data_IF_202374578875
#
_entry.id   IF_202374578875
#
_cell.length_a   1.000
_cell.length_b   1.000
_cell.length_c   1.000
_cell.angle_alpha   90.00
_cell.angle_beta   90.00
_cell.angle_gamma   90.00
#
_symmetry.space_group_name_H-M   'P 1'
#
loop_
_entity.id
_entity.type
_entity.pdbx_description
1 polymer ?
#
# COMPACT_ATOMS: atom_id res chain seq x y z
N UNK A 1 8.94 -33.90 6.11
CA UNK A 1 10.38 -33.35 5.93
C UNK A 1 10.59 -32.10 6.75
N UNK A 2 11.75 -32.37 7.44
CA UNK A 2 12.38 -31.31 8.43
C UNK A 2 13.41 -30.23 8.30
N UNK A 3 13.53 -29.26 7.78
CA UNK A 3 14.99 -28.51 8.27
C UNK A 3 15.58 -28.02 9.29
N UNK A 4 17.24 -28.53 9.14
CA UNK A 4 17.82 -28.54 10.44
C UNK A 4 18.77 -27.44 10.30
N UNK A 5 18.99 -26.24 10.86
CA UNK A 5 20.32 -25.20 10.62
C UNK A 5 20.50 -25.01 11.37
N UNK A 6 22.10 -24.40 11.71
CA UNK A 6 22.76 -23.41 12.92
C UNK A 6 22.37 -22.40 13.57
N UNK A 7 21.79 -21.97 12.58
CA UNK A 7 20.88 -20.45 11.94
C UNK A 7 19.98 -20.39 11.75
N UNK A 8 18.69 -19.96 11.88
CA UNK A 8 17.62 -19.72 10.57
C UNK A 8 17.08 -18.32 10.69
N UNK A 9 17.28 -17.63 9.56
CA UNK A 9 16.32 -16.40 9.63
C UNK A 9 15.36 -16.36 9.59
N UNK A 10 14.51 -15.05 10.04
CA UNK A 10 13.37 -15.19 9.92
C UNK A 10 12.72 -14.18 8.54
N UNK A 11 12.07 -13.92 8.15
CA UNK A 11 12.18 -12.80 6.74
C UNK A 11 10.89 -13.05 5.87
N UNK A 12 10.00 -13.21 7.57
CA UNK A 12 8.34 -13.00 6.55
C UNK A 12 7.76 -12.11 6.18
N UNK A 13 8.30 -10.55 6.43
CA UNK A 13 8.14 -9.96 6.14
C UNK A 13 6.53 -8.76 7.65
N UNK A 14 6.40 -7.84 6.71
CA UNK A 14 5.16 -7.55 7.61
C UNK A 14 3.72 -8.54 8.07
N UNK A 15 4.35 -8.42 9.68
CA UNK A 15 2.95 -9.08 10.75
C UNK A 15 3.52 -10.83 10.27
N UNK A 16 5.19 -11.32 10.29
CA UNK A 16 5.46 -12.39 9.94
C UNK A 16 4.71 -13.42 11.14
N UNK A 17 4.06 -14.61 11.10
CA UNK A 17 2.98 -15.26 11.63
C UNK A 17 4.23 -16.47 12.23
N UNK A 18 5.19 -16.53 12.17
CA UNK A 18 6.54 -17.13 12.98
C UNK A 18 6.88 -16.53 13.75
N UNK A 19 7.40 -14.96 13.23
CA UNK A 19 8.14 -14.16 13.90
C UNK A 19 7.10 -13.56 15.15
N UNK A 20 5.45 -13.44 14.66
CA UNK A 20 4.86 -12.75 16.48
C UNK A 20 5.08 -14.32 17.17
N UNK A 21 5.24 -15.59 16.98
CA UNK A 21 5.21 -16.60 17.84
C UNK A 21 6.51 -16.43 18.80
N UNK A 22 8.00 -16.03 18.08
CA UNK A 22 9.23 -16.06 18.62
C UNK A 22 8.85 -15.03 19.39
N UNK A 23 8.20 -13.60 19.48
CA UNK A 23 8.34 -12.31 19.92
C UNK A 23 8.01 -12.57 21.66
N UNK A 24 6.71 -13.42 21.68
CA UNK A 24 6.34 -14.04 23.05
C UNK A 24 7.36 -15.55 23.45
N UNK A 25 8.36 -16.19 22.60
CA UNK A 25 8.91 -17.25 23.28
C UNK A 25 10.15 -16.59 24.06
N UNK A 26 10.92 -15.55 23.39
CA UNK A 26 11.77 -15.16 23.88
C UNK A 26 11.89 -13.53 24.02
N UNK A 27 10.28 -13.41 24.39
CA UNK A 27 9.85 -11.64 25.30
C UNK A 27 10.70 -10.40 24.50
N UNK A 28 10.95 -10.96 23.22
CA UNK A 28 11.23 -9.47 22.53
C UNK A 28 10.99 -8.39 22.47
N UNK A 29 9.66 -8.53 23.05
CA UNK A 29 8.96 -7.14 23.13
C UNK A 29 8.76 -5.96 24.19
N UNK A 30 9.85 -6.39 25.48
CA UNK A 30 9.54 -5.80 26.73
C UNK A 30 9.99 -4.33 26.94
N UNK A 31 11.00 -4.03 25.89
CA UNK A 31 11.37 -2.58 25.70
C UNK A 31 11.11 -1.64 24.48
N UNK A 32 9.85 -1.83 23.88
CA UNK A 32 9.62 -1.11 22.55
C UNK A 32 7.92 -1.43 22.50
N UNK A 33 7.45 -0.24 21.78
CA UNK A 33 5.83 -0.45 21.78
C UNK A 33 5.65 -1.29 21.02
N UNK A 34 4.22 -1.06 21.07
CA UNK A 34 3.39 -1.97 20.00
C UNK A 34 3.43 -1.62 18.57
N UNK A 35 3.87 -2.86 17.47
CA UNK A 35 3.69 -2.40 16.60
C UNK A 35 2.39 -1.55 15.49
N UNK A 36 2.73 -0.30 14.98
CA UNK A 36 1.45 0.46 14.42
C UNK A 36 1.73 -0.23 12.47
N UNK A 37 0.27 -0.46 11.85
CA UNK A 37 0.19 -0.83 10.37
C UNK A 37 -0.55 -0.27 9.49
N UNK A 38 -0.28 0.14 8.65
CA UNK A 38 -1.41 0.53 7.78
C UNK A 38 -1.41 -0.96 6.47
N UNK A 39 -2.95 -0.98 5.80
CA UNK A 39 -2.71 -1.50 4.28
C UNK A 39 -2.83 -0.60 3.42
N UNK A 40 -2.30 -1.64 2.57
CA UNK A 40 -1.70 -0.94 0.55
C UNK A 40 -2.24 -1.60 0.19
N UNK A 41 -3.41 -0.72 -0.54
CA UNK A 41 -3.73 -1.11 -2.10
C UNK A 41 -3.15 -1.25 -3.11
N UNK A 42 -2.88 -1.74 -4.28
CA UNK A 42 -1.94 -1.19 -5.39
C UNK A 42 -2.77 -2.15 -6.51
N UNK A 43 -2.72 -1.10 -7.62
CA UNK A 43 -3.45 -1.94 -9.27
C UNK A 43 -2.05 -1.24 -10.12
N UNK A 44 -1.68 -2.28 -11.06
CA UNK A 44 -1.25 -1.32 -12.04
C UNK A 44 -2.23 -1.17 -13.60
N UNK A 45 -1.33 -0.34 -13.79
CA UNK A 45 -2.63 0.72 -14.69
C UNK A 45 -1.95 0.63 -16.62
N UNK A 46 -2.49 0.20 -17.59
CA UNK A 46 -1.87 0.73 -19.10
C UNK A 46 -2.70 2.03 -19.25
N UNK A 47 -2.02 3.18 -19.06
CA UNK A 47 -2.84 4.11 -20.02
C UNK A 47 -2.22 4.91 -20.81
N UNK A 48 -3.15 5.92 -21.50
CA UNK A 48 -3.08 6.13 -23.18
C UNK A 48 -1.19 7.50 -22.78
N UNK A 49 -0.48 7.13 -24.12
CA UNK A 49 0.59 7.55 -23.92
C UNK A 49 0.74 9.14 -23.80
N UNK A 50 -0.38 9.76 -24.20
CA UNK A 50 -0.65 11.02 -23.90
C UNK A 50 -0.68 11.47 -22.41
N UNK A 51 -1.05 10.57 -21.76
CA UNK A 51 -1.38 10.68 -20.09
C UNK A 51 -0.05 9.99 -19.55
N UNK A 52 1.24 9.28 -20.32
CA UNK A 52 2.28 8.97 -19.43
C UNK A 52 3.23 9.83 -19.46
N UNK A 53 3.76 9.95 -18.44
CA UNK A 53 5.26 10.78 -17.81
C UNK A 53 6.25 10.12 -17.24
N UNK A 54 7.19 9.11 -17.93
CA UNK A 54 7.75 8.47 -17.05
C UNK A 54 8.91 8.77 -16.37
N UNK A 55 8.78 8.37 -15.15
CA UNK A 55 9.42 8.48 -13.92
C UNK A 55 8.93 9.80 -12.94
N UNK A 56 7.99 9.98 -13.26
CA UNK A 56 7.25 10.96 -12.48
C UNK A 56 6.46 10.13 -11.36
N UNK A 57 6.84 10.68 -10.05
CA UNK A 57 6.40 9.85 -8.84
C UNK A 57 5.28 11.13 -8.21
N UNK A 58 3.75 11.03 -7.81
CA UNK A 58 3.16 11.63 -7.32
C UNK A 58 2.78 10.88 -5.65
N UNK A 59 2.33 11.49 -4.78
CA UNK A 59 2.03 11.41 -3.56
C UNK A 59 0.87 12.77 -3.02
N UNK A 60 -0.47 11.99 -2.71
CA UNK A 60 -1.49 12.76 -1.79
C UNK A 60 -1.74 12.18 -0.55
N UNK A 61 -2.44 13.65 0.08
CA UNK A 61 -2.93 13.08 1.50
C UNK A 61 -4.46 14.34 1.10
N UNK A 62 -5.26 13.88 1.87
CA UNK A 62 -6.19 14.37 1.94
C UNK A 62 -7.59 13.29 1.76
N UNK A 63 -8.52 14.21 0.95
CA UNK A 63 -9.57 13.43 -0.04
C UNK A 63 -9.33 11.82 -0.39
N UNK A 64 -10.39 10.99 -0.62
CA UNK A 64 -11.44 10.98 0.06
C UNK A 64 -11.58 10.63 1.76
N UNK A 65 -10.51 10.80 2.46
CA UNK A 65 -10.22 10.45 3.73
C UNK A 65 -10.39 11.85 4.39
N UNK A 66 -11.01 11.60 6.07
CA UNK A 66 -11.22 12.38 6.80
C UNK A 66 -9.79 13.12 7.23
N UNK A 67 -9.19 14.19 8.25
CA UNK A 67 -8.64 15.07 8.84
C UNK A 67 -8.07 13.46 9.93
N UNK A 68 -8.69 12.77 10.40
CA UNK A 68 -8.70 11.87 11.86
C UNK A 68 -8.04 10.96 11.09
N UNK A 69 -8.19 10.54 9.75
CA UNK A 69 -7.88 9.14 9.18
C UNK A 69 -6.50 9.00 8.34
N UNK A 70 -5.66 8.22 9.36
CA UNK A 70 -4.11 8.47 8.70
C UNK A 70 -3.89 7.92 7.27
N UNK A 71 -3.34 8.26 5.94
CA UNK A 71 -3.59 7.34 4.82
C UNK A 71 -3.25 8.27 3.64
N UNK A 72 -2.82 7.84 2.67
CA UNK A 72 -2.88 8.61 1.10
C UNK A 72 -2.52 7.91 0.13
N UNK A 73 -2.71 8.20 -1.26
CA UNK A 73 -2.11 7.89 -2.73
C UNK A 73 -0.42 7.68 -3.36
N UNK A 74 -0.41 6.44 -4.11
CA UNK A 74 0.90 6.92 -4.44
C UNK A 74 0.50 6.55 -5.98
N UNK A 75 0.90 7.36 -6.91
CA UNK A 75 0.94 6.83 -8.61
C UNK A 75 2.41 6.89 -9.36
N UNK A 76 2.68 6.47 -9.80
CA UNK A 76 4.40 6.25 -10.13
C UNK A 76 4.14 5.87 -11.91
N UNK A 77 4.71 6.67 -12.61
CA UNK A 77 4.69 6.31 -14.25
C UNK A 77 6.32 5.55 -14.29
N UNK A 78 5.57 4.46 -14.27
CA UNK A 78 7.16 3.55 -14.41
C UNK A 78 7.59 3.89 -15.83
N UNK A 79 9.17 3.29 -15.82
CA UNK A 79 9.67 3.87 -17.44
C UNK A 79 10.02 2.62 -17.84
N UNK A 80 9.37 2.05 -18.68
CA UNK A 80 9.36 0.47 -19.32
C UNK A 80 8.65 0.97 -20.61
N UNK A 81 9.02 0.10 -21.36
CA UNK A 81 8.46 -0.01 -22.86
C UNK A 81 6.55 0.47 -22.97
N UNK A 82 6.04 -0.12 -22.50
CA UNK A 82 4.70 0.23 -22.05
C UNK A 82 4.13 1.58 -21.10
N UNK A 83 2.90 2.24 -21.81
CA UNK A 83 3.24 3.72 -20.22
C UNK A 83 1.94 2.50 -19.48
N UNK A 84 3.25 1.81 -18.48
CA UNK A 84 2.53 1.66 -16.99
C UNK A 84 2.22 2.34 -15.83
N UNK A 85 1.35 2.65 -14.93
CA UNK A 85 1.52 3.40 -13.91
C UNK A 85 1.29 2.39 -12.96
N UNK A 86 1.95 2.44 -11.73
CA UNK A 86 1.88 1.85 -10.56
C UNK A 86 0.96 2.96 -9.77
N UNK A 87 -0.39 2.42 -9.32
CA UNK A 87 -1.41 3.61 -8.24
C UNK A 87 -1.47 2.44 -7.76
N UNK A 88 -1.75 3.48 -6.01
CA UNK A 88 -2.35 2.70 -4.83
C UNK A 88 -2.65 3.66 -3.98
N UNK A 89 -3.29 3.11 -2.98
CA UNK A 89 -3.84 4.04 -2.33
C UNK A 89 -3.26 3.14 -0.56
N UNK A 90 -2.85 3.73 0.76
CA UNK A 90 -2.86 3.70 2.06
C UNK A 90 -3.74 4.47 3.00
N UNK A 91 -4.07 3.61 4.05
CA UNK A 91 -4.62 3.96 4.95
C UNK A 91 -3.94 2.94 6.44
N UNK A 92 -3.94 3.61 7.52
CA UNK A 92 -3.35 3.51 9.12
C UNK A 92 -4.41 2.02 9.45
N UNK A 93 -3.94 0.99 9.93
CA UNK A 93 -5.17 0.46 10.51
C UNK A 93 -5.54 0.71 12.02
N UNK A 94 -5.48 2.30 12.69
CA UNK A 94 -5.79 2.60 13.73
C UNK A 94 -6.93 3.48 13.64
N UNK A 95 -7.44 3.67 11.87
CA UNK A 95 -8.76 4.07 11.97
C UNK A 95 -9.99 3.76 12.78
N UNK A 96 -10.85 4.25 12.99
CA UNK A 96 -11.99 4.47 14.01
C UNK A 96 -13.35 4.09 13.55
N UNK A 97 -13.32 4.26 12.68
CA UNK A 97 -14.62 3.87 12.06
C UNK A 97 -14.88 2.62 11.00
N UNK A 98 -15.53 1.67 11.99
CA UNK A 98 -15.86 0.96 11.68
C UNK A 98 -16.64 0.17 10.25
N UNK A 99 -17.22 1.49 9.27
CA UNK A 99 -17.86 1.32 8.32
C UNK A 99 -16.92 1.84 7.02
N UNK A 100 -15.17 2.30 7.63
CA UNK A 100 -14.66 2.83 6.52
C UNK A 100 -14.06 1.43 6.00
N UNK A 101 -13.69 1.50 4.60
CA UNK A 101 -13.73 0.14 3.53
C UNK A 101 -12.59 0.84 2.87
N UNK A 102 -11.57 0.19 3.46
CA UNK A 102 -10.30 0.75 2.53
C UNK A 102 -9.85 0.47 1.04
N UNK A 103 -10.32 -0.42 0.58
CA UNK A 103 -10.83 -0.34 -1.18
C UNK A 103 -11.62 0.17 -1.85
N UNK A 104 -12.79 0.65 -0.71
CA UNK A 104 -14.02 1.55 -1.98
C UNK A 104 -13.23 2.93 -1.43
N UNK A 105 -12.48 3.37 -0.81
CA UNK A 105 -11.76 4.35 -0.32
C UNK A 105 -10.88 4.89 -1.46
N UNK A 106 -9.99 3.91 -1.62
CA UNK A 106 -8.88 3.20 -3.00
C UNK A 106 -9.61 3.86 -4.21
N UNK A 107 -10.70 3.04 -4.51
CA UNK A 107 -11.44 3.19 -5.78
C UNK A 107 -12.15 4.76 -6.13
N UNK A 108 -12.57 5.04 -5.28
CA UNK A 108 -13.23 6.22 -4.80
C UNK A 108 -12.24 7.75 -5.16
N UNK A 109 -10.84 6.89 -4.87
CA UNK A 109 -9.69 8.10 -4.94
C UNK A 109 -9.65 8.66 -6.06
N UNK A 110 -9.83 7.31 -7.45
CA UNK A 110 -9.30 7.25 -8.88
C UNK A 110 -10.55 8.48 -9.63
N UNK A 111 -11.51 8.60 -8.68
CA UNK A 111 -12.16 9.89 -9.68
C UNK A 111 -11.78 11.33 -9.26
N UNK A 112 -10.62 11.47 -8.40
CA UNK A 112 -10.30 12.77 -8.19
C UNK A 112 -10.11 13.58 -9.43
N UNK A 113 -10.39 14.63 -9.56
CA UNK A 113 -10.36 15.71 -10.89
C UNK A 113 -8.77 15.24 -11.38
N UNK A 114 -7.86 15.66 -10.36
CA UNK A 114 -6.47 15.45 -10.58
C UNK A 114 -5.99 13.85 -11.55
N UNK A 115 -6.79 12.88 -10.63
CA UNK A 115 -6.34 11.32 -11.39
C UNK A 115 -7.14 10.83 -11.98
N UNK A 116 -8.22 10.96 -12.19
CA UNK A 116 -9.81 10.58 -13.21
C UNK A 116 -9.10 10.53 -14.83
N UNK A 117 -8.60 12.11 -14.92
CA UNK A 117 -8.29 12.42 -16.79
C UNK A 117 -6.46 11.36 -16.73
N UNK A 118 -6.07 11.10 -15.89
CA UNK A 118 -4.56 10.22 -15.84
C UNK A 118 -4.80 8.89 -16.77
N UNK A 119 -6.28 7.98 -15.83
CA UNK A 119 -6.65 6.84 -16.09
C UNK A 119 -7.78 6.78 -17.24
N UNK A 120 -8.37 8.23 -17.62
CA UNK A 120 -8.79 7.68 -18.31
C UNK A 120 -8.50 7.12 -19.78
N UNK A 121 -9.40 6.05 -20.25
CA UNK A 121 -9.50 4.98 -21.54
C UNK A 121 -8.34 4.28 -20.65
N UNK A 122 -7.14 3.85 -20.12
CA UNK A 122 -6.33 2.72 -19.30
C UNK A 122 -7.25 1.84 -19.27
N UNK A 123 -6.44 0.66 -19.18
CA UNK A 123 -6.96 -0.36 -18.98
C UNK A 123 -5.89 -1.35 -17.27
N UNK A 124 -6.79 -1.52 -16.65
CA UNK A 124 -6.40 -2.53 -15.62
C UNK A 124 -6.43 -3.55 -15.47
N UNK A 125 -4.78 -3.87 -15.39
CA UNK A 125 -3.83 -5.30 -15.19
C UNK A 125 -4.35 -6.43 -14.04
#
# INVERSE_FOLDING_TARGET
MELRGKCTVFAEGCHGHLAKQLYSKFKLRENCESQSYGIGLKELWEVKPENHKPGTIEHTVGWPLDKNTYGGSFLYHLNEEQPLIALGFVIGLDYTNPYLHPFKEFQKFKHHPSVEPVLRGGTRG
#
